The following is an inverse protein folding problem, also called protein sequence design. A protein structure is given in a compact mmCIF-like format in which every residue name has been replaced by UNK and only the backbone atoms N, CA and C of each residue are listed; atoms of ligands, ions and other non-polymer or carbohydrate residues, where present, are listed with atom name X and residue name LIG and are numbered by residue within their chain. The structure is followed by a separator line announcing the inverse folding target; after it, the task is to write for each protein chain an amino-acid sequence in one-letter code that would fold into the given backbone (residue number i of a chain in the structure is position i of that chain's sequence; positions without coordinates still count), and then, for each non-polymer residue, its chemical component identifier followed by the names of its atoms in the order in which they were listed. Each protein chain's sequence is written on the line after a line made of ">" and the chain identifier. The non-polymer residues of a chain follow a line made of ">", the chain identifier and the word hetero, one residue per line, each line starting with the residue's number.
data_IF_296472434613
#
_entry.id   IF_296472434613
#
_cell.length_a   1.000
_cell.length_b   1.000
_cell.length_c   1.000
_cell.angle_alpha   90.00
_cell.angle_beta   90.00
_cell.angle_gamma   90.00
#
_symmetry.space_group_name_H-M   'P 1'
#
loop_
_entity.id
_entity.type
_entity.pdbx_description
1 polymer ?
#
# COMPACT_ATOMS: atom_id res chain seq x y z
N UNK A 1 -8.09 5.05 29.52
CA UNK A 1 -6.59 4.47 29.14
C UNK A 1 -6.26 4.85 27.57
N UNK A 2 -5.92 6.22 27.51
CA UNK A 2 -5.55 6.17 25.92
C UNK A 2 -4.01 6.85 25.52
N UNK A 3 -3.12 5.67 24.64
CA UNK A 3 -1.83 6.23 24.73
C UNK A 3 -1.99 7.79 23.24
N UNK A 4 -1.72 8.54 23.52
CA UNK A 4 -1.23 9.52 23.05
C UNK A 4 0.03 9.53 21.78
N UNK A 5 -0.38 9.86 20.50
CA UNK A 5 0.42 9.64 19.40
C UNK A 5 2.02 9.86 19.70
N UNK A 6 2.13 11.05 21.01
CA UNK A 6 3.50 11.64 21.49
C UNK A 6 4.02 10.24 22.04
N UNK A 7 3.84 9.08 22.13
CA UNK A 7 4.35 8.34 23.20
C UNK A 7 5.75 7.87 22.15
N UNK A 8 5.54 7.86 20.83
CA UNK A 8 6.23 7.34 19.66
C UNK A 8 7.50 8.35 19.66
N UNK A 9 8.90 8.04 19.53
CA UNK A 9 9.59 9.03 19.21
C UNK A 9 9.15 9.84 17.71
N UNK A 10 9.77 10.59 17.41
CA UNK A 10 9.65 11.33 15.53
C UNK A 10 9.67 10.31 14.70
N UNK A 11 8.95 10.23 13.53
CA UNK A 11 8.91 9.46 12.45
C UNK A 11 8.72 7.77 12.31
N UNK A 12 8.52 7.49 13.93
CA UNK A 12 8.17 6.28 14.43
C UNK A 12 6.56 5.89 14.38
N UNK A 13 6.05 4.95 14.21
CA UNK A 13 4.37 4.44 14.61
C UNK A 13 3.67 5.49 13.99
N UNK A 14 2.33 6.12 14.54
CA UNK A 14 1.68 7.08 14.20
C UNK A 14 2.19 7.96 14.32
N UNK A 15 3.36 8.44 14.71
CA UNK A 15 4.02 9.37 15.23
C UNK A 15 4.91 10.05 14.16
N UNK A 16 4.13 10.47 12.76
CA UNK A 16 5.18 10.65 11.78
C UNK A 16 5.79 9.19 10.76
N UNK A 17 5.71 7.91 11.33
CA UNK A 17 6.01 6.95 10.42
C UNK A 17 4.88 6.70 8.99
N UNK A 18 5.50 5.67 8.48
CA UNK A 18 4.68 5.94 7.26
C UNK A 18 3.68 4.59 7.52
N UNK A 19 2.66 4.84 7.62
CA UNK A 19 1.43 3.88 7.92
C UNK A 19 1.11 2.79 6.58
N UNK A 20 1.92 1.90 5.81
CA UNK A 20 1.33 1.32 4.74
C UNK A 20 0.14 0.60 4.66
N UNK A 21 -0.41 0.50 6.28
CA UNK A 21 -2.50 -0.02 5.80
C UNK A 21 -2.82 1.58 5.46
N UNK A 22 -2.90 2.92 6.02
CA UNK A 22 -3.45 3.45 5.92
C UNK A 22 -2.98 4.01 4.03
N UNK A 23 -1.55 4.00 3.59
CA UNK A 23 -1.26 4.60 2.46
C UNK A 23 -2.28 3.93 1.40
N UNK A 24 -2.64 2.61 1.74
CA UNK A 24 -3.39 1.98 0.65
C UNK A 24 -4.65 2.65 0.40
N UNK A 25 -5.28 3.16 1.56
CA UNK A 25 -6.50 4.16 1.06
C UNK A 25 -6.24 5.03 0.08
N UNK A 26 -4.83 5.58 -0.13
CA UNK A 26 -4.60 6.68 -1.44
C UNK A 26 -4.69 5.93 -2.93
N UNK A 27 -4.67 5.11 -2.86
CA UNK A 27 -4.77 3.64 -3.86
C UNK A 27 -6.06 4.13 -4.26
N UNK A 28 -7.07 3.57 -3.34
CA UNK A 28 -8.40 3.22 -3.65
C UNK A 28 -8.86 5.12 -3.99
N UNK A 29 -8.19 6.05 -3.62
CA UNK A 29 -8.81 7.26 -3.48
C UNK A 29 -8.51 8.12 -4.79
N UNK A 30 -6.80 7.83 -5.44
CA UNK A 30 -6.56 8.18 -6.72
C UNK A 30 -8.03 7.17 -7.69
N UNK A 31 -7.37 5.59 -7.41
CA UNK A 31 -8.52 4.99 -8.40
C UNK A 31 -9.85 5.63 -8.39
N UNK A 32 -10.29 5.93 -7.54
CA UNK A 32 -11.95 6.51 -7.37
C UNK A 32 -11.94 7.89 -8.27
N UNK A 33 -10.84 8.27 -8.56
CA UNK A 33 -10.21 9.75 -9.08
C UNK A 33 -10.21 9.87 -10.52
N UNK A 34 -10.26 8.45 -11.18
CA UNK A 34 -9.79 8.50 -12.46
C UNK A 34 -8.36 8.47 -12.50
N UNK A 35 -7.16 8.33 -11.45
CA UNK A 35 -5.99 8.66 -11.68
C UNK A 35 -4.73 7.52 -11.41
N UNK A 36 -5.01 6.56 -12.59
CA UNK A 36 -4.33 5.25 -12.38
C UNK A 36 -2.91 5.24 -12.58
N UNK A 37 -2.27 6.06 -13.10
CA UNK A 37 -0.69 6.58 -12.68
C UNK A 37 -0.61 6.91 -11.16
N UNK A 38 -0.96 7.23 -10.60
CA UNK A 38 -0.53 8.06 -8.81
C UNK A 38 -1.19 7.37 -7.85
N UNK A 39 -2.15 6.35 -8.69
CA UNK A 39 -2.79 4.82 -7.77
C UNK A 39 -1.83 3.81 -7.58
N UNK A 40 -1.56 3.74 -8.83
CA UNK A 40 0.30 2.46 -9.28
C UNK A 40 1.33 3.36 -8.63
N UNK A 41 1.61 4.31 -8.84
CA UNK A 41 2.82 4.74 -7.37
C UNK A 41 2.96 4.79 -6.49
N UNK A 42 1.50 5.13 -5.80
CA UNK A 42 1.40 5.03 -4.37
C UNK A 42 1.60 3.10 -4.02
N UNK A 43 0.61 2.21 -4.66
CA UNK A 43 1.00 0.88 -4.32
C UNK A 43 2.38 0.71 -4.74
N UNK A 44 3.58 1.16 -5.60
CA UNK A 44 4.44 0.91 -5.72
C UNK A 44 5.48 1.56 -4.77
N UNK A 45 5.17 2.55 -4.25
CA UNK A 45 5.76 3.09 -3.35
C UNK A 45 6.28 1.92 -2.08
N UNK A 46 5.47 1.14 -1.57
CA UNK A 46 5.39 0.46 -0.18
C UNK A 46 5.53 -1.15 -0.57
N UNK A 47 5.03 -1.68 -2.25
CA UNK A 47 5.23 -2.70 -2.13
C UNK A 47 6.93 -3.96 -2.25
N UNK A 48 6.54 -4.91 -1.21
CA UNK A 48 7.80 -5.55 -1.25
C UNK A 48 8.68 -5.87 -2.08
N UNK A 49 8.08 -6.40 -3.25
CA UNK A 49 8.87 -6.91 -4.04
C UNK A 49 9.91 -5.71 -4.70
N UNK A 50 9.14 -4.07 -4.19
CA UNK A 50 10.79 -3.14 -4.29
C UNK A 50 11.62 -2.85 -3.56
N UNK A 51 11.49 -3.73 -2.64
CA UNK A 51 12.71 -4.24 -1.81
C UNK A 51 13.90 -4.96 -1.70
N UNK A 52 13.74 -5.87 -3.15
CA UNK A 52 14.62 -6.93 -3.29
C UNK A 52 16.03 -6.85 -3.47
N UNK A 53 16.26 -5.44 -3.82
CA UNK A 53 17.85 -4.75 -4.30
C UNK A 53 18.29 -3.87 -3.31
N UNK A 54 17.30 -3.65 -1.99
CA UNK A 54 17.81 -3.07 -0.62
C UNK A 54 17.09 -3.11 0.58
N UNK A 55 16.65 -4.30 0.65
CA UNK A 55 16.82 -5.78 1.92
C UNK A 55 17.63 -5.33 3.25
N UNK A 56 18.97 -4.64 3.03
CA UNK A 56 19.77 -3.78 4.21
C UNK A 56 18.74 -2.47 4.84
N UNK A 57 18.34 -1.78 3.99
CA UNK A 57 17.78 -0.71 3.59
C UNK A 57 16.05 -1.16 4.70
N UNK A 58 15.23 -2.43 4.00
CA UNK A 58 14.13 -2.36 3.84
C UNK A 58 14.22 -3.33 6.01
N UNK A 59 14.92 -4.46 6.07
CA UNK A 59 14.90 -5.03 7.22
C UNK A 59 13.89 -5.83 7.75
N UNK A 60 13.26 -6.28 6.44
CA UNK A 60 12.03 -7.56 6.37
C UNK A 60 12.33 -8.16 5.27
N UNK A 61 11.18 -9.28 5.37
CA UNK A 61 11.28 -10.07 4.03
C UNK A 61 10.55 -9.30 3.16
N UNK A 62 11.12 -9.25 1.74
CA UNK A 62 11.11 -8.36 0.50
C UNK A 62 9.33 -9.37 -0.07
N UNK A 63 8.63 -10.26 0.51
CA UNK A 63 7.61 -10.69 -0.12
C UNK A 63 6.24 -10.65 0.45
N UNK A 64 6.74 -10.01 1.51
CA UNK A 64 5.35 -9.77 2.40
C UNK A 64 5.14 -8.39 2.79
N UNK A 65 4.09 -7.50 3.00
CA UNK A 65 3.55 -6.31 3.53
C UNK A 65 4.51 -6.17 5.19
N UNK A 66 4.64 -5.04 5.43
CA UNK A 66 4.68 -4.52 6.96
C UNK A 66 3.93 -3.70 7.31
N UNK A 67 3.87 -3.44 8.45
CA UNK A 67 2.88 -2.22 9.27
C UNK A 67 2.96 -1.18 8.80
N UNK A 68 4.55 -0.87 9.07
CA UNK A 68 4.66 0.63 9.00
C UNK A 68 6.66 0.26 8.57
N UNK A 69 6.85 1.56 8.03
CA UNK A 69 8.44 2.02 7.67
C UNK A 69 8.49 3.79 8.57
N UNK A 70 9.54 3.51 8.92
CA UNK A 70 10.50 4.89 9.94
C UNK A 70 10.09 5.80 8.75
N UNK A 71 9.69 7.29 8.81
CA UNK A 71 9.12 7.68 8.41
C UNK A 71 10.51 9.38 8.42
N UNK A 72 10.66 9.96 7.62
CA UNK A 72 11.38 10.71 6.73
C UNK A 72 12.37 11.60 8.08
N UNK A 73 11.59 11.73 8.80
CA UNK A 73 12.14 12.44 10.43
C UNK A 73 13.23 11.70 11.48
N UNK A 74 12.81 10.02 10.96
CA UNK A 74 13.72 9.37 11.57
C UNK A 74 15.11 8.99 11.47
N UNK A 75 15.66 8.93 12.30
CA UNK A 75 17.50 8.33 11.72
C UNK A 75 17.42 7.18 10.99
N UNK A 76 16.57 6.57 11.25
CA UNK A 76 16.31 4.90 10.43
C UNK A 76 14.91 4.59 9.41
N UNK A 77 14.54 6.20 8.70
CA UNK A 77 14.31 5.94 7.28
C UNK A 77 14.61 4.56 6.74
N UNK A 78 13.33 4.59 6.15
CA UNK A 78 13.50 3.34 5.23
C UNK A 78 12.94 2.11 5.64
N UNK A 79 13.56 1.71 7.24
CA UNK A 79 13.87 0.35 7.82
C UNK A 79 12.43 0.55 8.26
N UNK A 80 11.53 -0.83 7.43
CA UNK A 80 10.52 -1.33 8.08
C UNK A 80 10.19 -2.33 9.51
N UNK A 81 9.26 -2.13 9.84
CA UNK A 81 8.68 -3.27 10.98
C UNK A 81 7.27 -3.44 11.34
N UNK A 82 7.14 -4.72 12.21
CA UNK A 82 5.81 -5.60 12.08
C UNK A 82 5.66 -5.94 10.66
N UNK A 83 6.19 -6.77 10.24
CA UNK A 83 6.17 -7.57 9.54
C UNK A 83 5.00 -8.67 9.13
N UNK A 84 4.25 -9.21 8.16
CA UNK A 84 3.29 -10.05 8.05
C UNK A 84 1.61 -9.64 8.53
N UNK A 85 1.77 -9.76 10.13
CA UNK A 85 0.29 -9.36 10.51
C UNK A 85 -0.24 -7.80 10.22
N UNK A 86 -0.78 -7.65 9.50
CA UNK A 86 -1.31 -6.12 8.88
C UNK A 86 -2.20 -6.24 7.84
N UNK A 87 -3.34 -5.02 8.38
CA UNK A 87 -4.24 -4.82 7.91
C UNK A 87 -3.70 -4.34 6.30
N UNK A 88 -2.62 -3.84 5.76
CA UNK A 88 -1.98 -3.60 4.89
C UNK A 88 -2.27 -4.78 3.38
N UNK A 89 -1.91 -5.77 3.88
CA UNK A 89 -2.17 -6.97 3.06
C UNK A 89 -3.68 -7.29 2.08
N UNK A 90 -4.58 -6.87 3.24
CA UNK A 90 -6.10 -6.81 2.32
C UNK A 90 -5.96 -5.81 1.83
N UNK A 91 -5.95 -4.54 2.43
CA UNK A 91 -6.30 -3.42 1.73
C UNK A 91 -5.69 -3.10 0.70
N UNK A 92 -4.43 -3.22 0.64
CA UNK A 92 -3.77 -3.21 -0.84
C UNK A 92 -4.02 -4.15 -1.94
N UNK A 93 -4.53 -6.06 -1.51
CA UNK A 93 -5.43 -6.32 -2.92
C UNK A 93 -6.54 -5.72 -2.95
N UNK A 94 -7.30 -5.06 -1.79
CA UNK A 94 -8.63 -4.05 -2.37
C UNK A 94 -8.00 -3.02 -3.19
N UNK A 95 -7.27 -1.94 -3.01
CA UNK A 95 -6.99 -1.23 -4.13
C UNK A 95 -6.47 -1.44 -5.02
N UNK A 96 -5.73 -2.53 -5.56
CA UNK A 96 -5.06 -3.32 -6.71
C UNK A 96 -6.07 -4.00 -7.32
N UNK A 97 -6.76 -4.95 -7.26
CA UNK A 97 -7.24 -5.69 -7.33
C UNK A 97 -8.79 -5.01 -7.85
N UNK A 98 -9.56 -4.69 -7.32
CA UNK A 98 -10.81 -3.76 -7.53
C UNK A 98 -10.70 -2.33 -8.11
N UNK A 99 -9.56 -1.26 -7.52
CA UNK A 99 -9.56 0.39 -7.67
C UNK A 99 -8.44 0.49 -9.01
N UNK A 100 -7.39 -0.58 -8.74
CA UNK A 100 -6.88 -0.61 -10.34
C UNK A 100 -7.12 -1.05 -11.33
N UNK A 101 -7.27 -2.65 -11.23
CA UNK A 101 -7.80 -3.31 -12.13
C UNK A 101 -9.02 -3.10 -12.23
N UNK A 102 -9.93 -2.49 -11.12
CA UNK A 102 -11.45 -2.64 -11.44
C UNK A 102 -12.41 -3.68 -11.39
N UNK A 103 -12.00 -4.95 -10.65
CA UNK A 103 -12.60 -6.22 -10.74
C UNK A 103 -13.19 -5.94 -9.14
N UNK A 104 -14.74 -5.24 -9.05
CA UNK A 104 -14.94 -5.32 -8.16
C UNK A 104 -16.66 -5.87 -7.92
N UNK A 105 -16.74 -6.75 -6.69
CA UNK A 105 -17.93 -7.57 -6.50
C UNK A 105 -19.06 -6.26 -6.19
N UNK A 106 -20.24 -6.19 -6.84
CA UNK A 106 -21.32 -5.23 -6.08
C UNK A 106 -22.60 -6.77 -6.07
N UNK A 107 -23.69 -5.71 -5.43
CA UNK A 107 -24.99 -6.78 -4.67
C UNK A 107 -25.80 -7.36 -6.25
N UNK A 108 -25.72 -6.78 -7.06
CA UNK A 108 -26.09 -6.83 -8.61
C UNK A 108 -25.52 -7.93 -9.23
N UNK A 109 -24.28 -7.95 -9.30
CA UNK A 109 -23.69 -7.63 -9.89
C UNK A 109 -21.91 -8.18 -9.82
N UNK A 110 -21.02 -8.04 -11.13
CA UNK A 110 -19.72 -8.02 -11.23
C UNK A 110 -19.23 -6.37 -11.85
N UNK A 111 -19.10 -5.30 -11.12
CA UNK A 111 -18.28 -4.05 -11.70
C UNK A 111 -17.47 -4.56 -12.43
N UNK A 112 -16.88 -4.22 -13.98
CA UNK A 112 -15.67 -3.71 -14.31
C UNK A 112 -15.17 -2.25 -14.75
N UNK A 113 -14.38 -1.71 -14.11
CA UNK A 113 -14.02 -0.51 -13.95
C UNK A 113 -12.62 0.22 -13.64
N UNK A 114 -11.75 -0.37 -14.91
CA UNK A 114 -10.07 -0.51 -14.17
C UNK A 114 -9.48 1.06 -14.82
N UNK A 115 -8.84 1.37 -13.46
CA UNK A 115 -8.37 2.48 -13.74
C UNK A 115 -6.62 2.46 -13.82
N UNK A 116 -6.35 2.09 -14.68
CA UNK A 116 -4.88 1.65 -15.16
C UNK A 116 -3.98 2.52 -15.52
N UNK A 117 -3.31 2.52 -15.16
CA UNK A 117 -1.37 3.50 -15.46
C UNK A 117 -1.75 4.05 -17.20
N UNK A 118 -1.21 4.71 -17.13
CA UNK A 118 -1.34 5.23 -18.99
C UNK A 118 0.08 3.98 -19.69
N UNK A 119 0.43 3.87 -19.42
CA UNK A 119 1.77 3.13 -20.11
C UNK A 119 1.48 1.60 -20.43
N UNK A 120 0.14 1.19 -19.61
CA UNK A 120 -0.01 -0.21 -20.15
C UNK A 120 -1.31 -0.81 -20.94
N UNK A 121 -0.44 -1.28 -21.72
CA UNK A 121 -1.51 -1.92 -22.65
C UNK A 121 -3.04 -2.80 -22.61
N UNK A 122 -2.62 -3.01 -21.79
CA UNK A 122 -3.89 -4.04 -21.22
C UNK A 122 -3.51 -5.20 -19.97
N UNK A 123 -4.55 -5.72 -19.34
CA UNK A 123 -4.91 -7.19 -18.74
C UNK A 123 -5.50 -8.15 -18.65
N UNK A 124 -5.13 -9.25 -18.36
CA UNK A 124 -6.56 -10.67 -18.73
C UNK A 124 -6.48 -10.37 -16.60
N UNK A 125 -7.76 -10.83 -16.12
CA UNK A 125 -7.99 -11.42 -15.10
C UNK A 125 -9.28 -12.69 -15.50
N UNK A 126 -8.61 -13.46 -14.37
CA UNK A 126 -9.78 -15.05 -14.31
C UNK A 126 -9.84 -14.68 -12.89
N UNK A 127 -11.15 -14.55 -13.10
CA UNK A 127 -12.04 -14.62 -11.46
C UNK A 127 -13.17 -16.18 -11.81
N UNK A 128 -12.68 -16.73 -10.51
CA UNK A 128 -13.42 -17.93 -10.21
C UNK A 128 -14.38 -17.59 -8.82
#
# INVERSE_FOLDING_TARGET
>A
MGYRLLVFPVGHKENGGIFCHANSWTIVAEGVLGRGDRAYEYYRSYLPARYNDSAEVHQVEPYVYCQFTHGPESPRFGQARNPWLTGTASWSYIGVTQYILGVRPELDGLRIDPCLPEGWEGFQVTRR
#
